data_IF_742752432877
#
_entry.id   IF_742752432877
#
_cell.length_a   1.000
_cell.length_b   1.000
_cell.length_c   1.000
_cell.angle_alpha   90.00
_cell.angle_beta   90.00
_cell.angle_gamma   90.00
#
_symmetry.space_group_name_H-M   'P 1'
#
loop_
_entity.id
_entity.type
_entity.pdbx_description
1 polymer ?
#
# COMPACT_ATOMS: atom_id res chain seq x y z
N UNK A 1 29.95 -31.70 -48.08
CA UNK A 1 29.39 -31.12 -47.12
C UNK A 1 29.71 -30.01 -46.79
N UNK A 2 28.31 -29.03 -47.72
CA UNK A 2 27.85 -28.23 -47.50
C UNK A 2 26.42 -27.78 -47.16
N UNK A 3 25.87 -27.14 -45.94
CA UNK A 3 25.19 -25.30 -45.87
C UNK A 3 23.41 -25.93 -45.87
N UNK A 4 22.92 -26.36 -44.80
CA UNK A 4 21.52 -25.85 -45.10
C UNK A 4 21.30 -25.02 -44.12
N UNK A 5 20.94 -23.65 -45.39
CA UNK A 5 19.76 -22.25 -44.79
C UNK A 5 18.52 -22.49 -45.18
N UNK A 6 17.70 -22.55 -43.93
CA UNK A 6 16.24 -22.22 -44.10
C UNK A 6 15.29 -21.21 -43.57
N UNK A 7 15.25 -20.44 -44.37
CA UNK A 7 14.89 -19.01 -44.22
C UNK A 7 13.71 -18.94 -43.59
N UNK A 8 13.01 -17.70 -42.38
CA UNK A 8 11.98 -17.56 -42.24
C UNK A 8 11.24 -16.75 -43.06
N UNK A 9 9.90 -17.30 -43.73
CA UNK A 9 9.09 -16.66 -44.58
C UNK A 9 8.17 -14.93 -43.36
N UNK A 10 8.32 -13.94 -44.45
CA UNK A 10 7.44 -12.99 -44.08
C UNK A 10 6.10 -13.33 -44.44
N UNK A 11 5.46 -13.70 -43.42
CA UNK A 11 3.68 -12.99 -43.74
C UNK A 11 3.43 -11.59 -43.34
N UNK A 12 2.72 -10.34 -44.53
CA UNK A 12 2.88 -9.71 -44.42
C UNK A 12 0.75 -9.51 -44.60
N UNK A 13 0.32 -9.20 -43.60
CA UNK A 13 -0.61 -8.74 -43.20
C UNK A 13 -1.08 -7.47 -44.28
N UNK A 14 -2.33 -7.56 -44.84
CA UNK A 14 -2.72 -6.23 -45.48
C UNK A 14 -3.91 -5.59 -45.09
N UNK A 15 -3.90 -4.89 -43.98
CA UNK A 15 -4.83 -4.27 -43.65
C UNK A 15 -5.32 -3.03 -44.10
N UNK A 16 -6.55 -3.02 -45.44
CA UNK A 16 -6.92 -1.57 -46.21
C UNK A 16 -7.02 -0.70 -44.88
N UNK A 17 -6.91 0.84 -45.36
CA UNK A 17 -7.03 1.89 -44.54
C UNK A 17 -8.01 2.57 -45.81
N UNK A 18 -8.92 3.16 -44.63
CA UNK A 18 -9.89 4.81 -44.79
C UNK A 18 -10.15 5.17 -43.87
N UNK A 19 -9.17 6.42 -43.44
CA UNK A 19 -8.62 7.62 -44.00
C UNK A 19 -9.81 9.15 -43.41
N UNK A 20 -10.23 9.39 -42.59
CA UNK A 20 -9.69 10.82 -42.19
C UNK A 20 -8.85 10.85 -41.02
N UNK A 21 -8.02 11.94 -41.05
CA UNK A 21 -7.60 13.20 -40.89
C UNK A 21 -7.15 13.79 -39.81
N UNK A 22 -5.59 13.82 -40.20
CA UNK A 22 -4.01 14.18 -39.04
C UNK A 22 -3.94 15.50 -39.39
N UNK A 23 -3.34 15.96 -37.91
CA UNK A 23 -1.80 16.24 -38.13
C UNK A 23 -1.23 16.27 -37.01
N UNK A 24 0.06 15.46 -36.99
CA UNK A 24 0.84 15.13 -35.62
C UNK A 24 1.65 16.09 -35.93
N UNK A 25 2.45 16.52 -34.95
CA UNK A 25 4.00 16.05 -35.18
C UNK A 25 4.36 15.18 -33.72
N UNK A 26 5.12 13.96 -33.74
CA UNK A 26 5.57 13.46 -33.26
C UNK A 26 7.55 14.14 -32.46
N UNK A 27 8.09 14.12 -31.77
CA UNK A 27 8.75 12.68 -30.98
C UNK A 27 9.70 13.05 -30.18
N UNK A 28 10.08 12.76 -28.90
CA UNK A 28 11.39 11.35 -29.11
C UNK A 28 11.75 11.64 -27.26
N UNK A 29 12.11 10.53 -26.81
CA UNK A 29 13.35 9.39 -26.98
C UNK A 29 13.04 8.02 -26.36
N UNK A 30 12.89 6.81 -26.90
CA UNK A 30 13.67 5.65 -27.59
C UNK A 30 14.52 6.18 -26.22
N UNK A 31 14.91 4.81 -25.40
CA UNK A 31 16.43 3.83 -25.28
C UNK A 31 15.75 2.83 -25.48
N UNK A 32 16.26 1.91 -26.16
CA UNK A 32 16.44 0.15 -25.76
C UNK A 32 17.49 -0.19 -25.05
N UNK A 33 17.04 -1.18 -23.52
CA UNK A 33 17.96 -2.05 -22.86
C UNK A 33 17.71 -3.30 -23.35
N UNK A 34 18.01 -4.06 -24.11
CA UNK A 34 18.44 -5.87 -24.36
C UNK A 34 19.41 -6.11 -23.08
N UNK A 35 19.13 -6.99 -22.10
CA UNK A 35 20.08 -7.88 -21.91
C UNK A 35 19.66 -8.53 -20.90
N UNK A 36 18.94 -9.77 -21.35
CA UNK A 36 20.20 -11.13 -21.45
C UNK A 36 20.63 -11.44 -20.40
N UNK A 37 20.62 -12.40 -19.36
CA UNK A 37 21.52 -13.15 -19.07
C UNK A 37 22.55 -12.68 -18.49
N UNK A 38 22.85 -12.52 -17.14
CA UNK A 38 24.38 -12.63 -16.27
C UNK A 38 23.95 -13.60 -14.88
N UNK A 39 24.17 -14.87 -15.13
CA UNK A 39 24.08 -15.76 -14.66
C UNK A 39 25.29 -16.98 -14.87
N UNK A 40 27.06 -16.31 -15.02
CA UNK A 40 28.12 -17.19 -14.56
C UNK A 40 29.18 -16.77 -14.34
N UNK A 41 30.12 -17.44 -13.61
CA UNK A 41 31.75 -17.32 -13.53
C UNK A 41 32.16 -16.07 -12.86
N UNK A 42 33.12 -16.48 -11.61
CA UNK A 42 34.35 -16.72 -11.41
C UNK A 42 34.90 -16.20 -11.91
N UNK A 43 36.09 -15.13 -11.67
CA UNK A 43 37.50 -15.34 -11.74
C UNK A 43 38.00 -13.87 -10.69
N UNK A 44 38.32 -13.97 -9.13
CA UNK A 44 39.28 -13.54 -9.03
C UNK A 44 40.99 -13.55 -9.10
N UNK A 45 41.44 -12.43 -9.77
CA UNK A 45 42.88 -12.49 -9.83
C UNK A 45 43.67 -12.01 -8.44
N UNK A 46 44.21 -13.15 -7.92
CA UNK A 46 44.40 -13.11 -6.70
C UNK A 46 46.18 -11.89 -6.95
N UNK A 47 46.36 -10.94 -6.27
CA UNK A 47 47.60 -10.35 -6.43
C UNK A 47 48.12 -11.00 -5.03
N UNK A 48 49.00 -11.61 -4.82
CA UNK A 48 49.58 -11.88 -3.79
C UNK A 48 51.16 -11.04 -3.16
N UNK A 49 50.82 -9.87 -1.68
CA UNK A 49 52.16 -9.40 -1.22
C UNK A 49 52.02 -10.19 -0.03
N UNK A 50 53.62 -11.16 0.39
CA UNK A 50 53.64 -11.23 1.37
C UNK A 50 54.01 -10.20 2.79
N UNK A 51 53.54 -10.19 3.62
CA UNK A 51 54.42 -11.20 4.84
C UNK A 51 53.11 -11.44 6.26
N UNK A 52 53.75 -11.92 6.86
CA UNK A 52 53.69 -12.40 8.22
C UNK A 52 52.13 -12.46 9.04
N UNK A 53 51.44 -13.86 8.51
CA UNK A 53 51.36 -14.81 9.90
C UNK A 53 50.38 -14.16 10.94
N UNK A 54 49.06 -14.52 10.85
CA UNK A 54 48.03 -15.38 12.28
C UNK A 54 48.02 -14.51 13.42
N UNK A 55 46.11 -14.09 13.00
CA UNK A 55 44.83 -14.52 13.91
C UNK A 55 43.85 -14.37 13.44
N UNK A 56 43.20 -15.40 13.19
CA UNK A 56 41.74 -15.87 13.11
C UNK A 56 41.24 -15.44 11.96
N UNK A 57 40.51 -16.50 11.15
CA UNK A 57 39.33 -16.46 10.52
C UNK A 57 37.93 -16.07 11.50
N UNK A 58 37.35 -15.10 11.36
CA UNK A 58 35.84 -14.71 11.58
C UNK A 58 35.19 -14.74 9.94
N UNK A 59 34.99 -15.81 9.23
CA UNK A 59 34.02 -15.72 8.39
C UNK A 59 32.56 -15.79 8.46
N UNK A 60 32.01 -14.40 9.29
CA UNK A 60 30.40 -14.43 9.42
C UNK A 60 29.64 -14.83 7.95
N UNK A 61 29.65 -15.78 7.65
CA UNK A 61 28.35 -15.56 6.58
C UNK A 61 27.18 -15.18 6.97
N UNK A 62 26.70 -13.87 6.35
CA UNK A 62 25.37 -13.26 6.41
C UNK A 62 24.95 -14.23 5.60
N UNK A 63 24.55 -15.31 6.51
CA UNK A 63 23.53 -16.82 5.85
C UNK A 63 22.32 -15.32 4.86
N UNK A 64 21.31 -15.57 4.12
CA UNK A 64 20.46 -14.68 3.53
C UNK A 64 19.34 -15.11 4.06
N UNK A 65 18.98 -14.03 5.29
CA UNK A 65 17.90 -14.41 6.03
C UNK A 65 16.83 -13.28 5.13
N UNK A 66 16.32 -14.80 4.75
CA UNK A 66 14.94 -14.42 4.43
C UNK A 66 13.59 -13.56 5.17
N UNK A 67 14.42 -12.04 6.06
CA UNK A 67 13.48 -11.49 6.98
C UNK A 67 12.04 -11.79 6.50
N UNK A 68 11.32 -12.84 6.48
CA UNK A 68 9.80 -12.89 6.19
C UNK A 68 9.74 -10.87 7.10
N UNK A 69 8.96 -9.91 6.30
CA UNK A 69 8.56 -8.62 6.83
C UNK A 69 7.55 -9.59 7.38
N UNK A 70 7.05 -9.76 8.86
CA UNK A 70 6.04 -10.10 9.07
C UNK A 70 4.79 -9.22 8.48
N UNK A 71 3.97 -9.41 7.68
CA UNK A 71 3.04 -8.07 7.32
C UNK A 71 2.08 -8.32 8.70
N UNK A 72 1.75 -7.56 9.30
CA UNK A 72 1.16 -7.07 10.91
C UNK A 72 -0.31 -7.91 10.93
N UNK A 73 -1.14 -8.40 11.50
CA UNK A 73 -2.27 -8.67 11.28
C UNK A 73 -2.82 -7.61 10.56
N UNK A 74 -3.75 -7.29 9.57
CA UNK A 74 -4.77 -6.70 8.90
C UNK A 74 -5.68 -5.64 9.53
N UNK A 75 -5.88 -6.33 11.19
CA UNK A 75 -6.79 -5.93 12.35
C UNK A 75 -5.69 -6.06 13.35
N UNK A 76 -5.37 -4.65 13.61
CA UNK A 76 -4.76 -4.80 15.20
C UNK A 76 -6.25 -5.01 16.54
N UNK A 77 -5.59 -5.81 17.17
CA UNK A 77 -6.66 -4.87 18.63
C UNK A 77 -7.02 -3.71 18.49
N UNK A 78 -8.50 -3.75 19.09
CA UNK A 78 -8.77 -2.07 18.85
C UNK A 78 -8.41 -1.55 19.93
N UNK A 79 -7.64 -1.73 20.93
CA UNK A 79 -6.89 -0.78 22.11
C UNK A 79 -5.72 -0.67 21.99
N UNK A 80 -4.91 -0.97 20.63
CA UNK A 80 -3.73 -0.53 20.07
C UNK A 80 -4.15 1.15 19.28
N UNK A 81 -5.39 1.33 18.88
CA UNK A 81 -5.43 2.77 18.62
C UNK A 81 -5.95 4.01 19.55
N UNK A 82 -6.27 3.49 20.83
CA UNK A 82 -6.75 4.50 21.52
C UNK A 82 -5.51 5.33 22.30
N UNK A 83 -5.69 6.26 22.48
CA UNK A 83 -4.65 7.30 22.84
C UNK A 83 -4.25 7.43 24.11
N UNK A 84 -3.43 7.16 24.77
CA UNK A 84 -3.07 6.73 25.92
C UNK A 84 -1.99 7.70 26.37
N UNK A 85 -1.93 9.06 25.85
CA UNK A 85 -0.87 9.76 26.11
C UNK A 85 -1.23 11.20 26.18
N UNK A 86 -2.70 10.84 26.04
CA UNK A 86 -3.48 12.07 26.55
C UNK A 86 -4.41 11.67 27.61
N UNK A 87 -4.72 12.02 28.47
CA UNK A 87 -6.03 12.05 29.66
C UNK A 87 -7.18 12.65 29.03
N UNK A 88 -8.23 12.00 29.07
CA UNK A 88 -9.75 12.48 28.51
C UNK A 88 -10.12 14.11 29.45
N UNK A 89 -9.90 13.95 30.14
CA UNK A 89 -10.20 15.41 30.89
C UNK A 89 -9.53 16.73 30.04
N UNK A 90 -8.17 15.97 29.65
CA UNK A 90 -7.62 17.81 29.08
C UNK A 90 -7.88 17.76 27.23
N UNK A 91 -9.58 16.63 27.09
CA UNK A 91 -9.58 17.26 25.97
C UNK A 91 -11.00 18.40 25.94
N UNK A 92 -10.67 19.14 24.92
CA UNK A 92 -12.20 20.19 24.90
C UNK A 92 -13.20 19.28 24.89
N UNK A 93 -14.23 17.99 24.86
CA UNK A 93 -14.93 17.32 24.96
C UNK A 93 -14.40 15.88 26.31
N UNK A 94 -14.90 16.09 27.60
CA UNK A 94 -14.05 14.86 28.09
C UNK A 94 -15.26 14.12 28.14
N UNK A 95 -16.55 14.19 28.26
CA UNK A 95 -17.08 13.13 28.08
C UNK A 95 -17.67 12.43 26.83
N UNK A 96 -17.36 13.09 25.84
CA UNK A 96 -17.36 12.63 24.97
C UNK A 96 -15.63 11.87 24.29
N UNK A 97 -14.66 12.04 25.10
CA UNK A 97 -13.50 10.92 24.59
C UNK A 97 -13.84 10.02 25.40
N UNK A 98 -14.41 9.90 26.64
CA UNK A 98 -14.19 8.92 27.52
C UNK A 98 -15.72 7.65 26.99
N UNK A 99 -16.70 8.19 26.54
CA UNK A 99 -17.49 7.38 25.65
C UNK A 99 -16.94 6.86 24.39
N UNK A 100 -16.12 7.62 24.04
CA UNK A 100 -15.51 7.08 22.22
C UNK A 100 -14.22 6.30 22.48
N UNK A 101 -13.55 6.18 23.93
CA UNK A 101 -12.79 5.06 24.24
C UNK A 101 -13.71 3.76 25.16
N UNK A 102 -14.75 3.61 25.66
CA UNK A 102 -15.40 3.12 26.12
C UNK A 102 -16.02 2.34 25.46
N UNK A 103 -16.89 2.86 24.14
CA UNK A 103 -17.49 2.07 23.05
C UNK A 103 -16.86 1.65 21.68
N UNK A 104 -15.19 2.04 21.76
CA UNK A 104 -14.45 1.52 20.51
C UNK A 104 -14.25 0.59 20.34
N UNK A 105 -13.81 -0.66 21.49
CA UNK A 105 -13.87 -1.55 20.57
C UNK A 105 -15.16 -2.38 20.17
N UNK A 106 -16.18 -2.13 20.27
CA UNK A 106 -17.22 -2.92 20.25
C UNK A 106 -17.49 -2.46 18.67
N UNK A 107 -17.05 -0.69 18.69
CA UNK A 107 -17.55 -0.15 17.28
C UNK A 107 -16.38 -1.14 16.18
N UNK A 108 -15.37 -0.73 16.69
CA UNK A 108 -13.78 -1.39 15.92
C UNK A 108 -14.61 -2.86 15.50
N UNK A 109 -14.88 -3.46 16.15
CA UNK A 109 -15.49 -5.30 15.83
C UNK A 109 -16.95 -5.18 15.23
N UNK A 110 -17.39 -4.37 15.80
CA UNK A 110 -18.82 -3.97 14.34
C UNK A 110 -18.20 -3.78 13.18
N UNK A 111 -17.30 -2.79 13.11
CA UNK A 111 -17.07 -2.14 11.61
C UNK A 111 -16.22 -3.52 10.93
N UNK A 112 -15.59 -4.25 11.33
CA UNK A 112 -14.39 -5.05 10.90
C UNK A 112 -15.39 -6.28 10.38
N UNK A 113 -16.77 -6.42 11.58
CA UNK A 113 -17.86 -7.57 10.77
C UNK A 113 -19.04 -6.63 9.94
N UNK A 114 -18.53 -5.92 9.21
CA UNK A 114 -19.51 -4.67 8.20
C UNK A 114 -20.38 -4.00 8.69
N UNK A 115 -20.40 -3.83 9.92
CA UNK A 115 -21.75 -3.05 10.25
C UNK A 115 -21.31 -1.79 9.69
N UNK A 116 -21.97 -1.04 8.61
CA UNK A 116 -22.20 0.13 7.57
C UNK A 116 -21.65 1.39 8.66
N UNK A 117 -22.26 1.44 10.29
CA UNK A 117 -22.21 2.50 10.95
C UNK A 117 -21.17 2.72 11.80
N UNK A 118 -20.78 1.45 12.25
CA UNK A 118 -19.95 1.35 12.78
C UNK A 118 -18.37 1.89 12.00
N UNK A 119 -18.12 1.69 10.46
CA UNK A 119 -17.09 1.67 10.02
C UNK A 119 -17.05 3.06 9.60
N UNK A 120 -17.99 3.79 9.63
CA UNK A 120 -18.30 5.63 9.68
C UNK A 120 -17.88 5.76 10.88
N UNK A 121 -17.87 5.31 12.10
CA UNK A 121 -17.50 5.98 13.77
C UNK A 121 -16.35 5.61 13.05
N UNK A 122 -15.69 4.71 13.19
CA UNK A 122 -13.78 4.24 12.85
C UNK A 122 -13.21 5.05 12.23
N UNK A 123 -13.97 5.07 10.39
CA UNK A 123 -13.19 5.55 9.85
C UNK A 123 -12.81 7.55 10.29
N UNK A 124 -14.10 8.17 10.82
CA UNK A 124 -14.19 9.40 11.29
C UNK A 124 -12.72 9.21 13.04
N UNK A 125 -13.28 8.58 13.52
CA UNK A 125 -11.90 8.75 14.91
C UNK A 125 -10.89 8.17 14.50
N UNK A 126 -9.84 7.73 13.48
CA UNK A 126 -9.39 7.53 12.97
C UNK A 126 -8.62 8.85 11.95
N UNK A 127 -9.76 9.65 11.69
CA UNK A 127 -9.26 10.63 10.72
C UNK A 127 -9.34 11.74 12.22
N UNK A 128 -9.46 12.15 13.32
CA UNK A 128 -9.86 13.03 13.71
C UNK A 128 -9.43 12.97 15.24
N UNK A 129 -9.25 12.01 15.70
CA UNK A 129 -9.00 11.37 16.99
C UNK A 129 -10.09 11.46 17.88
N UNK A 130 -11.15 11.62 17.66
CA UNK A 130 -12.58 11.81 18.48
C UNK A 130 -12.09 12.36 19.80
N UNK A 131 -12.05 13.86 19.81
CA UNK A 131 -11.41 14.55 21.20
C UNK A 131 -10.60 13.40 21.84
N UNK A 132 -9.13 13.71 21.43
CA UNK A 132 -8.27 12.92 21.59
C UNK A 132 -8.15 11.22 22.45
N UNK A 133 -9.84 10.47 21.88
CA UNK A 133 -9.80 9.49 22.20
C UNK A 133 -8.83 8.33 21.37
N UNK A 134 -8.72 8.30 20.30
CA UNK A 134 -7.88 7.33 19.70
C UNK A 134 -7.17 8.32 19.13
N UNK A 135 -5.83 7.92 19.11
CA UNK A 135 -4.61 8.16 18.00
C UNK A 135 -4.69 8.14 16.92
N UNK A 136 -5.07 9.76 15.94
CA UNK A 136 -5.32 9.82 14.34
C UNK A 136 -3.81 9.11 14.03
N UNK A 137 -4.82 7.80 12.31
CA UNK A 137 -4.39 7.42 11.91
C UNK A 137 -5.14 8.01 10.30
N UNK A 138 -3.92 8.82 9.56
CA UNK A 138 -4.81 9.42 8.41
C UNK A 138 -5.22 8.57 7.23
N UNK A 139 -3.79 7.75 6.97
CA UNK A 139 -3.79 6.76 6.39
C UNK A 139 -4.83 5.53 5.97
N UNK A 140 -5.15 5.59 7.39
CA UNK A 140 -5.65 3.84 7.61
C UNK A 140 -7.48 4.82 7.52
N UNK A 141 -7.71 6.14 8.42
CA UNK A 141 -8.97 6.60 8.43
C UNK A 141 -9.11 6.76 7.11
N UNK A 142 -8.70 7.03 5.75
CA UNK A 142 -8.88 7.23 4.21
C UNK A 142 -9.06 5.86 3.54
N UNK A 143 -8.50 5.03 4.03
CA UNK A 143 -8.53 3.64 3.74
C UNK A 143 -10.20 3.41 3.90
N UNK A 144 -10.46 3.10 5.53
CA UNK A 144 -12.08 2.80 5.84
C UNK A 144 -12.68 3.89 5.04
N UNK A 145 -12.40 5.25 4.48
CA UNK A 145 -13.57 6.18 4.23
C UNK A 145 -13.31 5.18 2.30
N UNK A 146 -12.27 4.61 1.78
CA UNK A 146 -12.30 3.90 0.78
C UNK A 146 -13.60 3.05 0.63
N UNK A 147 -13.02 1.78 1.69
CA UNK A 147 -14.33 0.71 2.12
C UNK A 147 -15.72 1.04 2.14
N UNK A 148 -15.93 1.94 2.85
CA UNK A 148 -17.35 2.87 2.68
C UNK A 148 -18.01 3.17 1.08
N UNK A 149 -17.11 3.24 0.82
CA UNK A 149 -17.70 4.04 -0.97
C UNK A 149 -17.13 3.05 -1.77
N UNK A 150 -16.60 1.66 -1.63
CA UNK A 150 -16.66 0.64 -2.34
C UNK A 150 -17.63 -0.69 -1.70
N UNK A 151 -18.20 -0.40 -0.87
CA UNK A 151 -19.41 -1.00 0.08
C UNK A 151 -20.46 -0.42 -0.92
N UNK A 152 -21.39 -1.41 -1.27
CA UNK A 152 -22.59 -0.97 -2.23
C UNK A 152 -23.83 -1.53 -1.17
N UNK A 153 -23.65 0.05 -0.06
CA UNK A 153 -24.43 0.09 0.98
C UNK A 153 -25.82 -0.06 0.03
N UNK A 154 -26.96 -0.11 0.95
CA UNK A 154 -28.68 0.03 0.17
C UNK A 154 -28.77 1.38 0.33
N UNK A 155 -28.35 2.12 1.25
CA UNK A 155 -28.11 4.40 0.97
C UNK A 155 -26.55 4.60 0.90
N UNK A 156 -25.89 4.76 -0.36
CA UNK A 156 -24.86 5.59 -0.15
C UNK A 156 -25.13 7.21 0.13
N UNK A 157 -25.11 7.93 1.68
CA UNK A 157 -24.77 8.70 2.07
C UNK A 157 -24.29 9.94 1.59
N UNK A 158 -24.75 11.06 0.91
CA UNK A 158 -24.11 11.80 0.33
C UNK A 158 -22.77 12.48 1.38
N UNK A 159 -22.84 12.13 2.67
CA UNK A 159 -22.05 12.52 3.45
C UNK A 159 -20.47 11.65 3.90
N UNK A 160 -20.71 10.49 3.11
CA UNK A 160 -19.78 9.45 2.64
C UNK A 160 -18.48 9.90 1.59
N UNK A 161 -19.37 10.34 0.74
CA UNK A 161 -18.48 10.80 -0.52
C UNK A 161 -18.10 12.63 0.20
N UNK A 162 -18.42 12.90 0.42
CA UNK A 162 -17.89 14.31 1.35
C UNK A 162 -17.18 13.89 2.09
N UNK A 163 -17.19 13.51 3.10
CA UNK A 163 -15.78 12.85 3.83
C UNK A 163 -14.67 12.03 3.46
N UNK A 164 -15.06 11.47 2.22
CA UNK A 164 -13.89 10.67 1.57
C UNK A 164 -13.00 11.68 1.05
N UNK A 165 -13.54 12.64 0.27
CA UNK A 165 -12.89 14.01 -0.33
C UNK A 165 -12.40 14.39 0.55
N UNK A 166 -13.05 14.78 1.78
CA UNK A 166 -12.02 15.13 2.90
C UNK A 166 -10.84 14.69 3.49
N UNK A 167 -11.05 13.44 3.50
CA UNK A 167 -9.93 12.48 4.54
C UNK A 167 -8.87 12.06 3.55
N UNK A 168 -9.27 11.60 2.12
CA UNK A 168 -8.32 11.42 1.48
C UNK A 168 -7.94 12.64 0.68
N UNK A 169 -8.39 14.38 0.76
CA UNK A 169 -7.78 14.73 0.06
C UNK A 169 -6.35 15.16 -0.25
N UNK A 170 -5.43 15.60 -0.84
CA UNK A 170 -4.31 16.22 -1.14
C UNK A 170 -3.97 16.85 -0.25
N UNK A 171 -4.95 18.10 1.00
CA UNK A 171 -4.44 18.83 1.79
C UNK A 171 -4.66 18.15 3.14
N UNK A 172 -5.06 17.20 3.35
CA UNK A 172 -5.30 15.70 4.63
C UNK A 172 -3.94 14.74 4.47
N UNK A 173 -4.12 14.13 3.28
CA UNK A 173 -2.90 13.42 2.60
C UNK A 173 -2.08 13.37 1.44
N UNK A 174 -0.97 13.23 1.59
CA UNK A 174 -0.11 13.07 0.49
C UNK A 174 -0.48 11.90 -0.18
N UNK A 175 0.43 12.23 -1.74
CA UNK A 175 -0.57 11.41 -2.60
C UNK A 175 0.20 9.76 -2.19
N UNK A 176 1.15 9.73 -1.52
CA UNK A 176 1.80 7.89 -1.50
C UNK A 176 0.92 7.70 -0.04
N UNK A 177 0.94 8.42 0.84
CA UNK A 177 -0.32 7.86 2.07
C UNK A 177 -2.09 7.23 0.82
N UNK A 178 -2.19 8.17 0.21
CA UNK A 178 -3.47 8.02 -0.64
C UNK A 178 -3.37 6.25 -1.56
N UNK A 179 -2.31 6.18 -1.97
CA UNK A 179 -2.20 4.98 -2.71
C UNK A 179 -2.01 3.50 -1.30
N UNK A 180 -1.32 3.99 -0.51
CA UNK A 180 -0.84 3.01 0.85
C UNK A 180 -2.67 2.75 1.26
N UNK A 181 -3.35 3.80 1.51
CA UNK A 181 -4.73 3.77 1.80
C UNK A 181 -5.69 2.99 1.17
N UNK A 182 -5.21 3.01 -0.21
CA UNK A 182 -5.96 2.40 -1.66
C UNK A 182 -5.50 0.94 -1.47
N UNK A 183 -4.46 0.28 -1.68
CA UNK A 183 -3.95 -0.75 -1.50
C UNK A 183 -4.69 -1.64 0.28
N UNK A 184 -4.41 -0.91 1.16
CA UNK A 184 -4.91 -1.30 2.89
C UNK A 184 -6.39 -1.75 2.23
N UNK A 185 -7.41 -0.90 2.04
CA UNK A 185 -8.66 -0.64 1.48
C UNK A 185 -8.83 -2.39 1.03
N UNK A 186 -8.36 -2.22 -0.20
CA UNK A 186 -8.91 -3.41 -0.98
C UNK A 186 -8.30 -4.90 -0.32
N UNK A 187 -7.13 -5.10 0.82
CA UNK A 187 -7.23 -5.71 1.84
C UNK A 187 -8.39 -6.16 2.56
N UNK A 188 -8.52 -4.60 3.18
CA UNK A 188 -9.79 -4.82 4.65
C UNK A 188 -11.23 -5.38 3.56
N UNK A 189 -11.28 -4.93 2.74
CA UNK A 189 -12.70 -5.62 1.76
C UNK A 189 -13.00 -6.95 1.46
N UNK A 190 -12.18 -7.68 1.57
CA UNK A 190 -11.14 -9.05 1.23
C UNK A 190 -11.63 -9.76 2.52
N UNK A 191 -11.74 -9.31 3.55
CA UNK A 191 -11.44 -9.79 5.13
C UNK A 191 -13.18 -9.57 5.68
N UNK A 192 -13.57 -8.05 5.73
CA UNK A 192 -14.67 -7.93 6.13
C UNK A 192 -15.93 -8.89 6.50
N UNK A 193 -16.43 -9.07 7.20
CA UNK A 193 -17.83 -9.93 7.35
C UNK A 193 -17.25 -11.14 7.00
N UNK A 194 -16.21 -11.80 7.42
CA UNK A 194 -15.48 -12.72 7.18
C UNK A 194 -15.41 -13.57 8.58
#
# INVERSE_FOLDING_TARGET
MPEDGKGCRKVTLHVAASNQGVPSPRRCWQDHIDLAHICDRSTVLAASSKENQLRLLSATLFACGCVSLVDGPLWPPAQTYVDKTVQCSQSSNPARCEHTRDSWKADYEEAIAGGYRAQKHVALCLSTGCDQAIQPDKMLGCAWRMVIAEARHAQPDSMDFANLNRFCGTDYIDQKGKLSAASQAKAMIRLIGK
#
